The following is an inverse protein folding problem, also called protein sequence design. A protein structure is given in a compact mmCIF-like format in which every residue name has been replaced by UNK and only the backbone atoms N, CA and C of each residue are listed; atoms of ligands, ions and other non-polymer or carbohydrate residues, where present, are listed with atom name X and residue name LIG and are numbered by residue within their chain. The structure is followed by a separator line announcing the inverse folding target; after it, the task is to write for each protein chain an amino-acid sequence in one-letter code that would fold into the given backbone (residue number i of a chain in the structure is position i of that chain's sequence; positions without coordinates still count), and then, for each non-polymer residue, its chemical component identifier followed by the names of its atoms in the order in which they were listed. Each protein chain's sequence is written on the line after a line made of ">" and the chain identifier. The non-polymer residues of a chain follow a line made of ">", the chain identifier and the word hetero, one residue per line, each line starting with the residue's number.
data_IF_708136437526
#
_entry.id   IF_708136437526
#
_cell.length_a   1.000
_cell.length_b   1.000
_cell.length_c   1.000
_cell.angle_alpha   90.00
_cell.angle_beta   90.00
_cell.angle_gamma   90.00
#
_symmetry.space_group_name_H-M   'P 1'
#
loop_
_entity.id
_entity.type
_entity.pdbx_description
1 polymer ?
#
# COMPACT_ATOMS: atom_id res chain seq x y z
N UNK A 1 22.99 8.07 -8.27
CA UNK A 1 23.36 8.88 -8.77
C UNK A 1 22.58 10.06 -9.15
N UNK A 2 21.12 9.84 -9.58
CA UNK A 2 20.12 10.67 -10.23
C UNK A 2 20.08 12.09 -8.81
N UNK A 3 19.78 11.23 -7.86
CA UNK A 3 19.55 11.97 -6.57
C UNK A 3 20.37 12.94 -6.24
N UNK A 4 22.03 12.70 -6.61
CA UNK A 4 22.68 13.78 -6.21
C UNK A 4 23.01 14.70 -7.18
N UNK A 5 22.33 14.17 -8.57
CA UNK A 5 22.26 15.41 -9.68
C UNK A 5 21.35 16.03 -9.37
N UNK A 6 20.07 15.67 -8.49
CA UNK A 6 19.00 16.60 -8.49
C UNK A 6 19.25 17.99 -7.23
N UNK A 7 19.84 17.16 -6.12
CA UNK A 7 20.49 17.57 -5.16
C UNK A 7 21.81 18.88 -5.93
N UNK A 8 22.72 18.71 -6.33
CA UNK A 8 23.33 19.80 -7.45
C UNK A 8 22.64 20.83 -8.01
N UNK A 9 21.75 20.39 -8.83
CA UNK A 9 20.70 21.28 -9.32
C UNK A 9 19.80 22.32 -8.94
N UNK A 10 19.40 21.88 -7.72
CA UNK A 10 18.53 22.80 -6.59
C UNK A 10 19.49 24.10 -6.05
N UNK A 11 20.96 23.50 -5.74
CA UNK A 11 21.57 23.99 -4.44
C UNK A 11 22.49 25.16 -5.45
N UNK A 12 22.82 26.41 -4.31
CA UNK A 12 23.32 27.70 -5.27
C UNK A 12 24.63 27.81 -5.09
N UNK A 13 25.55 28.37 -5.38
CA UNK A 13 26.87 28.57 -5.58
C UNK A 13 27.31 29.09 -3.84
N UNK A 14 28.05 28.34 -3.30
CA UNK A 14 28.53 28.36 -1.98
C UNK A 14 27.48 27.71 -0.75
N UNK A 15 26.65 26.67 -1.60
CA UNK A 15 26.33 25.51 -0.77
C UNK A 15 27.18 24.11 -0.21
N UNK A 16 27.09 23.66 0.65
CA UNK A 16 28.04 22.53 0.71
C UNK A 16 27.08 21.17 1.13
N UNK A 17 27.37 20.38 -0.15
CA UNK A 17 26.39 19.06 0.09
C UNK A 17 27.38 17.84 0.32
N UNK A 18 27.23 17.20 1.29
CA UNK A 18 28.01 16.09 1.85
C UNK A 18 27.42 14.80 1.55
N UNK A 19 27.76 13.66 1.46
CA UNK A 19 26.90 12.73 1.40
C UNK A 19 27.56 12.10 3.18
N UNK A 20 27.04 11.68 4.33
CA UNK A 20 27.19 11.50 5.07
C UNK A 20 26.40 10.15 5.92
N UNK A 21 26.32 9.02 4.78
CA UNK A 21 25.69 8.05 4.67
C UNK A 21 25.58 7.15 3.52
N UNK A 22 24.86 5.75 3.83
CA UNK A 22 24.56 5.33 2.87
C UNK A 22 23.44 6.07 1.69
N UNK A 23 22.15 6.51 2.48
CA UNK A 23 21.15 7.24 1.82
C UNK A 23 21.14 8.63 1.81
N UNK A 24 22.13 8.94 3.11
CA UNK A 24 21.80 9.78 4.06
C UNK A 24 23.00 11.01 3.39
N UNK A 25 22.03 12.61 2.93
CA UNK A 25 22.70 13.54 2.93
C UNK A 25 22.63 14.80 3.58
N UNK A 26 23.77 15.65 3.93
CA UNK A 26 23.75 16.94 4.46
C UNK A 26 23.96 18.02 3.56
N UNK A 27 23.27 19.55 4.05
CA UNK A 27 23.40 20.42 2.83
C UNK A 27 23.85 21.72 4.25
N UNK A 28 24.95 22.54 3.90
CA UNK A 28 24.81 23.78 4.88
C UNK A 28 24.59 24.51 3.57
N UNK A 29 23.68 25.08 4.33
CA UNK A 29 23.17 26.37 3.56
C UNK A 29 23.83 28.11 4.11
N UNK A 30 24.98 28.56 3.59
CA UNK A 30 25.80 29.48 4.57
C UNK A 30 24.36 31.16 4.12
N UNK A 31 24.36 31.71 5.18
CA UNK A 31 23.56 32.97 5.43
C UNK A 31 22.14 33.18 4.70
N UNK A 32 21.66 31.61 5.40
CA UNK A 32 19.97 31.25 4.86
C UNK A 32 19.63 31.80 6.02
N UNK A 33 18.07 32.19 6.00
CA UNK A 33 17.38 32.09 7.12
C UNK A 33 16.31 31.00 7.14
N UNK A 34 15.62 30.84 7.87
CA UNK A 34 14.58 29.70 8.10
C UNK A 34 13.82 29.82 7.27
N UNK A 35 12.90 30.63 6.80
CA UNK A 35 12.46 30.47 5.38
C UNK A 35 12.76 30.42 4.40
N UNK A 36 13.80 30.71 3.74
CA UNK A 36 14.92 30.53 3.24
C UNK A 36 15.24 28.94 2.87
N UNK A 37 15.35 28.51 4.23
CA UNK A 37 15.67 27.00 4.01
C UNK A 37 14.25 25.87 4.11
N UNK A 38 13.57 26.24 4.62
CA UNK A 38 12.30 25.77 4.18
C UNK A 38 11.31 25.89 2.80
N UNK A 39 11.75 27.37 2.11
CA UNK A 39 11.87 27.39 0.57
C UNK A 39 12.61 26.32 0.13
N UNK A 40 13.94 26.22 0.63
CA UNK A 40 15.00 25.10 -0.23
C UNK A 40 14.28 23.82 -0.09
N UNK A 41 14.29 23.47 1.16
CA UNK A 41 13.45 22.11 1.08
C UNK A 41 11.74 21.91 0.11
N UNK A 42 11.37 22.82 -0.04
CA UNK A 42 10.14 22.94 -1.00
C UNK A 42 10.65 22.50 -2.70
N UNK A 43 11.92 23.00 -2.73
CA UNK A 43 12.55 22.91 -3.83
C UNK A 43 12.41 21.57 -4.69
N UNK A 44 13.70 21.16 -2.89
CA UNK A 44 14.26 20.07 -3.42
C UNK A 44 13.16 18.90 -3.90
N UNK A 45 11.67 18.93 -3.00
CA UNK A 45 10.90 18.40 -2.91
C UNK A 45 9.99 18.07 -4.71
N UNK A 46 9.67 18.94 -4.62
CA UNK A 46 9.06 19.42 -6.19
C UNK A 46 10.01 19.24 -7.15
N UNK A 47 11.34 19.02 -7.29
CA UNK A 47 12.24 18.43 -8.50
C UNK A 47 12.27 17.22 -8.17
N UNK A 48 12.19 16.47 -6.84
CA UNK A 48 11.89 14.95 -6.76
C UNK A 48 10.40 14.51 -7.75
N UNK A 49 9.36 14.90 -7.09
CA UNK A 49 7.89 14.92 -7.71
C UNK A 49 8.42 15.36 -9.21
N UNK A 50 8.27 16.24 -9.54
CA UNK A 50 8.05 16.65 -11.16
C UNK A 50 9.38 15.39 -12.12
N UNK A 51 10.06 14.54 -11.33
CA UNK A 51 11.07 13.23 -12.08
C UNK A 51 9.81 12.70 -13.07
N UNK A 52 10.61 12.42 -14.06
CA UNK A 52 9.78 11.65 -14.94
C UNK A 52 10.60 10.31 -14.78
N UNK A 53 11.07 9.69 -14.29
CA UNK A 53 10.94 8.38 -14.12
C UNK A 53 9.59 7.58 -13.96
N UNK A 54 9.94 6.82 -14.90
CA UNK A 54 8.88 5.25 -15.02
C UNK A 54 9.72 4.26 -14.73
N UNK A 55 8.88 3.52 -14.45
CA UNK A 55 7.56 3.68 -13.60
C UNK A 55 7.33 4.20 -12.32
N UNK A 56 6.26 4.66 -12.17
CA UNK A 56 6.12 6.02 -11.42
C UNK A 56 6.69 5.59 -9.52
N UNK A 57 6.61 4.41 -9.24
CA UNK A 57 7.46 3.62 -7.93
C UNK A 57 9.17 4.17 -7.99
N UNK A 58 9.78 4.01 -8.86
CA UNK A 58 10.84 4.26 -9.09
C UNK A 58 11.53 5.74 -8.87
N UNK A 59 10.40 6.50 -8.81
CA UNK A 59 10.57 7.89 -8.38
C UNK A 59 11.12 8.28 -7.22
N UNK A 60 12.45 9.43 -6.92
CA UNK A 60 12.83 9.49 -6.03
C UNK A 60 12.30 9.86 -4.76
N UNK A 61 11.88 9.53 -3.18
CA UNK A 61 11.13 9.98 -2.53
C UNK A 61 12.33 10.05 -1.58
N UNK A 62 12.30 11.45 -0.79
CA UNK A 62 13.39 12.26 0.12
C UNK A 62 12.49 12.42 1.41
N UNK A 63 12.69 12.36 2.24
CA UNK A 63 12.67 13.20 3.36
C UNK A 63 13.52 14.14 3.75
N UNK A 64 13.11 15.22 4.62
CA UNK A 64 13.67 16.81 4.58
C UNK A 64 13.44 17.12 6.03
N UNK A 65 14.59 17.81 6.96
CA UNK A 65 14.80 18.19 7.86
C UNK A 65 15.99 19.21 7.72
N UNK A 66 15.18 20.21 8.60
CA UNK A 66 16.34 21.73 8.45
C UNK A 66 16.57 22.70 9.93
N UNK A 67 17.59 22.86 10.26
CA UNK A 67 18.01 23.33 11.68
C UNK A 67 18.43 24.67 11.13
N UNK A 68 18.17 25.85 11.53
CA UNK A 68 18.99 27.10 11.15
C UNK A 68 19.36 27.82 12.65
N UNK A 69 20.01 28.60 12.89
CA UNK A 69 20.53 29.28 13.83
C UNK A 69 21.08 30.74 13.40
N UNK A 70 20.60 31.14 13.93
CA UNK A 70 20.97 33.16 14.09
C UNK A 70 21.56 33.78 15.35
N UNK A 71 22.59 34.36 15.22
CA UNK A 71 23.62 35.05 16.38
C UNK A 71 24.40 33.84 17.03
N UNK A 72 24.71 33.68 18.37
CA UNK A 72 25.74 33.02 18.67
C UNK A 72 25.56 31.62 17.98
N UNK A 73 27.19 30.95 17.92
CA UNK A 73 27.36 29.98 17.38
C UNK A 73 27.03 28.55 18.53
N UNK A 74 25.64 27.69 18.26
CA UNK A 74 25.63 26.89 18.91
C UNK A 74 26.54 25.17 18.05
N UNK A 75 26.64 24.55 19.34
CA UNK A 75 27.67 23.58 18.63
C UNK A 75 26.75 22.95 17.64
N UNK A 76 27.16 21.97 16.49
CA UNK A 76 26.74 21.37 15.31
C UNK A 76 25.93 20.61 15.50
N UNK A 77 26.52 19.29 16.62
CA UNK A 77 25.43 18.79 16.94
C UNK A 77 24.37 18.76 17.28
N UNK A 78 23.73 20.01 18.14
CA UNK A 78 22.40 20.45 18.39
C UNK A 78 22.16 20.94 17.21
N UNK A 79 22.33 21.19 16.03
CA UNK A 79 21.40 21.29 14.92
C UNK A 79 21.36 20.36 14.26
N UNK A 80 22.14 19.41 14.01
CA UNK A 80 22.11 18.28 13.23
C UNK A 80 20.71 17.43 14.33
N UNK A 81 20.80 17.01 15.71
CA UNK A 81 20.08 16.71 16.54
C UNK A 81 18.25 17.29 15.88
N UNK A 82 18.39 18.28 15.66
CA UNK A 82 17.32 19.07 15.33
C UNK A 82 16.79 19.00 13.81
N UNK A 83 17.54 19.11 12.83
CA UNK A 83 17.47 18.24 11.49
C UNK A 83 16.74 17.21 11.20
N UNK A 84 17.29 16.23 11.93
CA UNK A 84 17.01 14.87 11.88
C UNK A 84 16.15 14.27 12.45
N UNK A 85 15.60 15.25 14.08
CA UNK A 85 13.99 15.17 14.42
C UNK A 85 13.04 15.14 13.40
N UNK A 86 13.29 16.60 12.82
CA UNK A 86 11.80 16.78 11.69
C UNK A 86 12.39 16.28 10.37
N UNK A 87 13.63 15.35 9.70
CA UNK A 87 13.30 14.53 8.86
C UNK A 87 12.65 12.98 9.03
N UNK A 88 12.56 12.84 10.40
CA UNK A 88 12.03 12.02 11.25
C UNK A 88 10.61 12.07 10.83
N UNK A 89 10.06 12.92 10.92
CA UNK A 89 8.83 13.48 11.53
C UNK A 89 8.16 13.34 9.89
N UNK A 90 8.98 14.39 8.98
CA UNK A 90 8.75 14.10 7.36
C UNK A 90 8.77 12.67 6.66
N UNK A 91 10.01 12.13 7.26
CA UNK A 91 9.66 10.49 6.66
C UNK A 91 8.27 10.05 7.15
N UNK A 92 7.75 9.80 8.26
CA UNK A 92 6.60 8.99 8.75
C UNK A 92 5.35 9.72 8.04
N UNK A 93 5.27 11.09 7.88
CA UNK A 93 4.13 11.58 6.96
C UNK A 93 4.33 11.26 5.24
N UNK A 94 5.67 11.13 4.62
CA UNK A 94 5.80 10.85 3.31
C UNK A 94 5.09 9.13 3.49
N UNK A 95 5.78 8.34 4.42
CA UNK A 95 5.24 6.72 4.46
C UNK A 95 4.02 6.60 4.28
N UNK A 96 3.24 7.73 5.13
CA UNK A 96 1.91 7.05 5.40
C UNK A 96 1.03 7.53 4.17
N UNK A 97 1.76 9.01 3.10
CA UNK A 97 1.17 9.28 1.99
C UNK A 97 1.13 7.88 0.94
N UNK A 98 2.47 7.40 0.90
CA UNK A 98 3.00 6.42 0.34
C UNK A 98 1.78 5.05 0.19
N UNK A 99 1.74 5.04 1.31
CA UNK A 99 0.56 3.64 1.68
C UNK A 99 -0.51 4.05 1.15
N UNK A 100 -0.44 5.23 1.29
CA UNK A 100 -2.61 5.64 1.03
C UNK A 100 -2.28 5.44 -0.52
N UNK A 101 -1.38 6.01 -1.47
CA UNK A 101 -0.88 6.16 -3.09
C UNK A 101 -1.18 4.77 -3.63
N UNK A 102 -0.36 3.74 -2.60
CA UNK A 102 0.01 2.75 -2.97
C UNK A 102 -1.34 1.50 -3.06
N UNK A 103 -2.12 1.49 -2.06
CA UNK A 103 -3.43 1.18 -1.80
C UNK A 103 -4.38 1.62 -3.10
N UNK A 104 -4.07 2.89 -3.04
CA UNK A 104 -5.29 3.55 -4.15
C UNK A 104 -4.85 2.99 -5.98
N UNK A 105 -3.22 2.84 -6.05
CA UNK A 105 -2.96 2.40 -7.05
C UNK A 105 -3.56 0.95 -7.26
N UNK A 106 -3.37 -0.06 -6.56
CA UNK A 106 -4.18 -1.63 -6.07
C UNK A 106 -5.20 -1.49 -6.33
N UNK A 107 -5.99 -0.68 -5.56
CA UNK A 107 -7.84 -0.40 -5.71
C UNK A 107 -7.98 -0.22 -7.48
N UNK A 108 -7.26 0.64 -8.42
CA UNK A 108 -7.84 1.01 -9.61
C UNK A 108 -7.48 -0.22 -10.33
N UNK A 109 -6.20 -0.58 -9.98
CA UNK A 109 -5.86 -1.62 -10.85
C UNK A 109 -6.90 -3.29 -10.62
N UNK A 110 -7.34 -3.22 -9.33
CA UNK A 110 -8.17 -4.72 -9.04
C UNK A 110 -9.70 -3.96 -10.07
N UNK A 111 -9.99 -2.60 -9.69
CA UNK A 111 -11.37 -2.48 -10.49
C UNK A 111 -11.13 -2.52 -11.81
N UNK A 112 -10.06 -2.18 -12.52
CA UNK A 112 -10.40 -2.47 -13.82
C UNK A 112 -10.34 -3.90 -14.24
N UNK A 113 -9.67 -5.25 -13.25
CA UNK A 113 -9.59 -6.51 -13.63
C UNK A 113 -10.85 -7.27 -12.72
N UNK A 114 -11.48 -6.73 -12.14
CA UNK A 114 -12.77 -7.35 -10.97
C UNK A 114 -13.89 -7.04 -11.57
N UNK A 115 -14.91 -8.09 -12.48
CA UNK A 115 -16.15 -7.90 -12.79
C UNK A 115 -17.41 -7.04 -12.26
N UNK A 116 -16.66 -6.50 -11.02
CA UNK A 116 -17.34 -6.06 -9.79
C UNK A 116 -17.04 -4.78 -9.56
N UNK A 117 -18.00 -3.82 -10.14
CA UNK A 117 -17.71 -2.43 -10.01
C UNK A 117 -16.89 -2.10 -8.79
N UNK A 118 -16.35 -0.67 -8.36
CA UNK A 118 -15.35 0.19 -7.54
C UNK A 118 -16.46 -0.20 -5.83
N UNK A 119 -18.17 -0.04 -6.32
CA UNK A 119 -18.85 0.09 -5.52
C UNK A 119 -19.11 -1.29 -4.58
N UNK A 120 -18.46 -2.40 -5.22
CA UNK A 120 -18.42 -3.59 -4.90
C UNK A 120 -16.89 -3.36 -3.14
N UNK A 121 -15.56 -2.83 -3.40
CA UNK A 121 -14.75 -3.30 -2.77
C UNK A 121 -15.05 -1.95 -1.28
N UNK A 122 -15.89 -1.11 -1.48
CA UNK A 122 -16.44 -0.19 -0.82
C UNK A 122 -17.57 -0.91 0.22
N UNK A 123 -18.37 -1.38 -0.51
CA UNK A 123 -19.55 -2.31 0.46
C UNK A 123 -18.35 -3.07 1.00
N UNK A 124 -17.83 -3.97 0.71
CA UNK A 124 -16.84 -4.83 1.67
C UNK A 124 -16.64 -4.55 2.87
N UNK A 125 -15.89 -3.93 2.18
CA UNK A 125 -15.21 -2.59 3.84
C UNK A 125 -16.06 -2.37 4.73
N UNK A 126 -17.53 -1.87 4.71
CA UNK A 126 -18.60 -1.11 5.23
C UNK A 126 -18.82 -2.29 5.65
N UNK A 127 -19.36 -3.37 5.39
CA UNK A 127 -19.94 -4.34 5.56
C UNK A 127 -18.75 -5.15 6.79
N UNK A 128 -17.17 -5.49 6.40
CA UNK A 128 -16.13 -6.32 7.17
C UNK A 128 -16.35 -4.94 8.41
N UNK A 129 -16.30 -3.72 8.31
CA UNK A 129 -15.89 -3.09 9.74
C UNK A 129 -17.40 -3.43 10.90
N UNK A 130 -18.37 -3.22 10.18
CA UNK A 130 -19.62 -3.38 10.98
C UNK A 130 -19.74 -4.78 11.61
N UNK A 131 -19.39 -6.00 11.10
CA UNK A 131 -19.37 -7.33 11.35
C UNK A 131 -18.08 -7.24 12.21
N UNK A 132 -17.10 -7.29 12.07
CA UNK A 132 -15.77 -6.86 12.56
C UNK A 132 -16.19 -6.37 14.09
N UNK A 133 -16.72 -5.52 14.25
CA UNK A 133 -16.87 -4.46 15.29
C UNK A 133 -17.81 -5.09 16.31
N UNK A 134 -19.08 -5.90 15.66
CA UNK A 134 -20.14 -6.50 16.27
C UNK A 134 -19.41 -8.11 16.90
N UNK A 135 -18.46 -8.33 16.09
CA UNK A 135 -17.57 -9.96 16.96
C UNK A 135 -17.18 -9.41 17.74
N UNK A 136 -16.58 -8.27 18.09
CA UNK A 136 -15.41 -8.06 18.90
C UNK A 136 -13.68 -8.04 18.32
N UNK A 137 -13.82 -7.79 17.43
CA UNK A 137 -12.30 -7.37 16.65
C UNK A 137 -11.42 -6.30 17.51
N UNK A 138 -10.25 -6.30 17.45
CA UNK A 138 -9.25 -5.27 18.04
C UNK A 138 -9.20 -4.39 17.10
N UNK A 139 -8.47 -3.08 17.48
CA UNK A 139 -8.44 -2.20 15.99
C UNK A 139 -7.58 -2.52 14.91
N UNK A 140 -6.40 -3.25 15.51
CA UNK A 140 -5.43 -3.73 14.77
C UNK A 140 -6.26 -5.20 14.01
N UNK A 141 -7.25 -5.71 14.02
CA UNK A 141 -8.05 -6.78 13.70
C UNK A 141 -8.71 -6.33 12.45
N UNK A 142 -9.33 -5.19 13.08
CA UNK A 142 -10.15 -4.38 12.02
C UNK A 142 -9.95 -3.68 10.67
N UNK A 143 -8.03 -3.41 11.09
CA UNK A 143 -7.34 -2.63 9.96
C UNK A 143 -7.16 -3.43 9.25
N UNK A 144 -6.72 -4.89 9.60
CA UNK A 144 -6.14 -6.13 8.87
C UNK A 144 -7.27 -6.66 7.90
N UNK A 145 -8.65 -6.37 8.46
CA UNK A 145 -9.90 -6.91 7.97
C UNK A 145 -10.32 -6.06 6.38
N UNK A 146 -10.11 -4.80 7.18
CA UNK A 146 -10.50 -4.13 6.04
C UNK A 146 -9.44 -3.83 4.75
N UNK A 147 -7.88 -4.07 5.03
CA UNK A 147 -7.42 -4.56 4.46
C UNK A 147 -7.28 -5.47 3.37
N UNK A 148 -7.82 -6.99 3.96
CA UNK A 148 -8.31 -8.04 3.31
C UNK A 148 -9.26 -7.48 2.89
N UNK A 149 -10.40 -7.11 3.01
CA UNK A 149 -11.33 -6.55 2.08
C UNK A 149 -10.89 -5.73 0.77
N UNK A 150 -10.43 -4.95 0.51
CA UNK A 150 -9.44 -4.37 -0.14
C UNK A 150 -8.84 -5.30 -1.39
N UNK A 151 -8.01 -6.53 -0.66
CA UNK A 151 -6.94 -7.33 -1.35
C UNK A 151 -7.23 -8.92 -1.41
N UNK A 152 -8.31 -9.29 -1.02
CA UNK A 152 -8.74 -11.17 -1.11
C UNK A 152 -8.58 -11.32 -2.69
N UNK A 153 -8.81 -10.93 -3.59
CA UNK A 153 -8.99 -10.60 -4.98
C UNK A 153 -7.49 -10.23 -5.62
N UNK A 154 -6.71 -9.93 -4.91
CA UNK A 154 -5.68 -9.48 -5.30
C UNK A 154 -4.54 -10.10 -7.36
N UNK A 155 -4.83 -11.30 -6.03
CA UNK A 155 -4.39 -12.49 -7.73
C UNK A 155 -5.36 -12.78 -9.08
N UNK A 156 -6.12 -11.91 -8.84
CA UNK A 156 -6.67 -12.45 -10.23
C UNK A 156 -6.54 -11.42 -10.95
N UNK A 157 -5.31 -10.37 -10.78
CA UNK A 157 -4.41 -10.25 -11.92
C UNK A 157 -3.68 -10.92 -12.53
N UNK A 158 -3.63 -11.66 -11.98
CA UNK A 158 -2.43 -13.41 -12.62
C UNK A 158 -3.29 -14.11 -13.28
N UNK A 159 -4.40 -13.50 -13.43
CA UNK A 159 -5.39 -14.78 -14.34
C UNK A 159 -5.50 -14.30 -15.81
N UNK A 160 -5.50 -15.59 -16.55
CA UNK A 160 -6.08 -14.99 -17.88
C UNK A 160 -7.25 -14.24 -18.11
N UNK A 161 -7.33 -13.27 -19.35
CA UNK A 161 -8.59 -12.44 -19.61
C UNK A 161 -9.55 -13.69 -20.21
N UNK A 162 -9.22 -14.10 -21.05
CA UNK A 162 -10.26 -15.29 -21.14
C UNK A 162 -10.87 -16.18 -20.42
N UNK A 163 -10.00 -16.42 -18.91
CA UNK A 163 -10.71 -17.49 -18.15
C UNK A 163 -11.70 -16.34 -17.36
N UNK A 164 -11.22 -15.06 -16.55
CA UNK A 164 -11.12 -14.01 -15.86
C UNK A 164 -13.07 -13.31 -16.55
N UNK A 165 -12.93 -12.78 -17.74
CA UNK A 165 -14.40 -12.14 -18.21
C UNK A 165 -14.71 -13.26 -18.89
N UNK A 166 -14.93 -14.68 -18.96
CA UNK A 166 -15.49 -15.53 -19.78
C UNK A 166 -17.01 -15.52 -18.89
N UNK A 167 -18.01 -15.17 -20.00
CA UNK A 167 -19.79 -15.05 -19.76
C UNK A 167 -20.36 -16.40 -19.58
N UNK A 168 -19.46 -17.46 -19.47
CA UNK A 168 -19.94 -18.55 -19.38
C UNK A 168 -19.36 -19.57 -17.97
N UNK A 169 -19.90 -20.80 -17.85
CA UNK A 169 -19.66 -22.48 -17.29
C UNK A 169 -18.15 -21.90 -17.60
N UNK A 170 -17.22 -21.80 -16.55
CA UNK A 170 -15.93 -22.37 -16.57
C UNK A 170 -15.42 -24.19 -16.55
N UNK A 171 -14.89 -24.24 -18.05
CA UNK A 171 -14.36 -25.98 -17.73
C UNK A 171 -13.49 -26.14 -16.08
N UNK A 172 -13.67 -27.76 -15.94
CA UNK A 172 -12.45 -27.82 -14.43
C UNK A 172 -11.08 -27.52 -14.82
N UNK A 173 -10.68 -27.30 -15.78
CA UNK A 173 -9.34 -26.67 -16.00
C UNK A 173 -8.97 -25.60 -15.81
N UNK A 174 -10.45 -25.00 -16.38
CA UNK A 174 -10.05 -23.31 -16.43
C UNK A 174 -10.66 -23.11 -14.46
N UNK A 175 -11.33 -23.52 -14.03
CA UNK A 175 -11.87 -23.65 -12.44
C UNK A 175 -10.69 -23.60 -11.63
N UNK A 176 -9.65 -24.80 -12.36
CA UNK A 176 -8.21 -25.12 -11.81
C UNK A 176 -7.35 -23.65 -11.88
N UNK A 177 -7.35 -23.25 -13.08
CA UNK A 177 -6.48 -22.26 -13.61
C UNK A 177 -7.03 -20.59 -12.65
N UNK A 178 -8.87 -20.47 -12.64
CA UNK A 178 -9.43 -19.09 -11.70
C UNK A 178 -8.96 -19.37 -9.79
N UNK A 179 -8.96 -20.81 -9.56
CA UNK A 179 -8.45 -21.13 -8.09
C UNK A 179 -6.91 -21.03 -7.70
N UNK A 180 -6.49 -20.74 -9.08
CA UNK A 180 -4.78 -20.08 -8.48
C UNK A 180 -4.96 -18.49 -8.15
N UNK A 181 -5.95 -17.59 -8.33
CA UNK A 181 -5.74 -16.06 -7.62
C UNK A 181 -5.56 -16.48 -6.22
N UNK A 182 -6.01 -17.13 -5.34
CA UNK A 182 -5.70 -16.79 -3.82
C UNK A 182 -4.53 -17.54 -3.73
N UNK A 183 -3.29 -18.18 -4.27
CA UNK A 183 -1.95 -18.43 -4.07
C UNK A 183 -1.36 -17.36 -4.97
N UNK A 184 -1.75 -17.10 -5.78
CA UNK A 184 -0.96 -15.55 -6.53
C UNK A 184 -0.98 -14.34 -5.59
N UNK A 185 -2.28 -14.14 -5.27
CA UNK A 185 -1.98 -12.96 -4.21
C UNK A 185 -1.58 -13.08 -3.15
N UNK A 186 -1.64 -14.01 -2.50
CA UNK A 186 -0.27 -14.80 -1.42
C UNK A 186 0.58 -14.03 -1.37
N UNK A 187 1.40 -14.56 -2.41
CA UNK A 187 2.91 -14.52 -3.36
C UNK A 187 2.87 -12.89 -3.40
N UNK A 188 2.10 -12.64 -3.76
CA UNK A 188 2.37 -10.83 -4.11
C UNK A 188 2.49 -9.85 -2.64
N UNK A 189 1.18 -10.36 -1.75
CA UNK A 189 1.08 -10.12 -0.51
C UNK A 189 2.36 -10.17 0.78
N UNK A 190 2.70 -10.95 0.60
CA UNK A 190 3.29 -11.82 1.68
C UNK A 190 4.87 -11.20 1.93
N UNK A 191 6.15 -10.45 0.66
CA UNK A 191 6.41 -10.13 1.18
C UNK A 191 6.66 -7.75 0.74
N UNK A 192 5.14 -7.82 0.90
CA UNK A 192 4.90 -6.37 1.11
C UNK A 192 4.49 -6.07 2.77
N UNK A 193 5.83 -5.39 3.27
CA UNK A 193 5.56 -5.51 5.18
C UNK A 193 4.06 -5.25 5.28
N UNK A 194 3.63 -4.25 4.86
CA UNK A 194 2.12 -3.67 4.68
C UNK A 194 0.85 -4.66 4.82
N UNK A 195 1.09 -5.51 3.91
CA UNK A 195 0.29 -6.53 3.35
C UNK A 195 0.58 -7.71 3.74
N UNK A 196 1.61 -8.29 4.51
CA UNK A 196 2.51 -9.54 4.77
C UNK A 196 1.38 -10.11 5.88
N UNK A 197 1.16 -8.65 7.12
CA UNK A 197 0.15 -9.91 8.04
C UNK A 197 -1.38 -10.13 7.51
N UNK A 198 -1.72 -9.93 5.94
CA UNK A 198 -3.08 -10.14 5.66
C UNK A 198 -3.19 -11.75 4.67
N UNK A 199 -1.60 -11.70 4.43
CA UNK A 199 -1.23 -12.50 3.13
C UNK A 199 -2.19 -14.16 3.59
N UNK A 200 -1.65 -14.64 4.83
CA UNK A 200 -2.09 -16.18 4.87
C UNK A 200 -4.28 -16.19 4.73
N UNK A 201 -4.54 -15.00 5.38
CA UNK A 201 -5.80 -14.72 5.08
C UNK A 201 -6.14 -14.56 3.73
N UNK A 202 -5.50 -13.73 2.84
CA UNK A 202 -5.79 -13.65 1.44
C UNK A 202 -5.90 -15.25 0.58
N UNK A 203 -4.68 -16.14 1.19
CA UNK A 203 -4.96 -17.65 0.72
C UNK A 203 -5.67 -18.20 0.95
N UNK A 204 -6.58 -18.24 1.99
CA UNK A 204 -7.56 -18.91 2.66
C UNK A 204 -8.37 -18.10 2.75
N UNK A 205 -8.90 -17.25 1.88
CA UNK A 205 -10.50 -16.57 2.13
C UNK A 205 -11.30 -17.45 1.03
N UNK A 206 -11.25 -18.11 0.77
CA UNK A 206 -12.13 -19.62 -0.15
C UNK A 206 -11.65 -21.12 0.60
N UNK A 207 -11.50 -21.18 1.70
CA UNK A 207 -11.57 -22.18 2.50
C UNK A 207 -13.09 -22.16 3.00
N UNK A 208 -13.47 -23.39 3.31
CA UNK A 208 -15.10 -23.52 3.51
C UNK A 208 -14.57 -24.39 4.81
N UNK A 209 -16.00 -23.61 5.78
CA UNK A 209 -15.82 -24.41 7.42
C UNK A 209 -15.85 -26.06 7.40
N UNK A 210 -16.69 -26.67 6.38
CA UNK A 210 -16.21 -28.26 6.45
C UNK A 210 -15.03 -28.54 5.90
N UNK A 211 -14.59 -27.96 5.01
CA UNK A 211 -12.84 -28.00 4.10
C UNK A 211 -13.44 -28.57 3.15
N UNK A 212 -14.32 -28.38 2.21
CA UNK A 212 -14.95 -28.23 0.55
C UNK A 212 -13.95 -26.85 0.05
N UNK A 213 -13.34 -26.32 0.47
CA UNK A 213 -13.15 -25.10 0.00
C UNK A 213 -11.41 -25.04 -0.28
N UNK A 214 -10.66 -24.45 -0.72
CA UNK A 214 -9.59 -24.11 -1.30
C UNK A 214 -8.51 -23.30 -0.78
N UNK A 215 -7.24 -23.03 -0.72
CA UNK A 215 -6.18 -24.07 -1.79
C UNK A 215 -5.99 -25.48 -0.96
N UNK A 216 -6.24 -25.33 0.31
CA UNK A 216 -5.59 -26.88 1.17
C UNK A 216 -6.27 -27.10 1.70
N UNK A 217 -8.00 -27.19 2.13
CA UNK A 217 -9.30 -27.67 2.62
C UNK A 217 -9.34 -27.95 4.11
N UNK A 218 -8.53 -26.67 4.34
CA UNK A 218 -8.60 -26.18 5.52
C UNK A 218 -10.40 -26.53 6.39
N UNK A 219 -10.28 -27.02 7.69
CA UNK A 219 -11.71 -27.40 8.65
C UNK A 219 -11.54 -26.05 9.76
N UNK A 220 -13.16 -25.85 9.71
CA UNK A 220 -13.49 -24.84 10.94
C UNK A 220 -12.08 -23.85 11.68
N UNK A 221 -11.89 -23.93 12.61
CA UNK A 221 -10.95 -22.50 12.85
C UNK A 221 -9.22 -22.68 12.57
N UNK A 222 -9.00 -23.74 11.84
CA UNK A 222 -7.87 -23.79 11.08
C UNK A 222 -8.04 -23.32 10.03
N UNK A 223 -9.07 -22.52 9.58
CA UNK A 223 -8.77 -21.38 8.78
C UNK A 223 -8.86 -20.04 9.53
N UNK A 224 -8.19 -18.86 8.78
CA UNK A 224 -7.84 -17.56 9.24
C UNK A 224 -9.08 -17.17 10.03
N UNK A 225 -9.41 -16.26 11.16
CA UNK A 225 -10.44 -15.66 11.53
C UNK A 225 -10.70 -14.72 10.47
N UNK A 226 -9.99 -13.83 10.21
CA UNK A 226 -10.53 -12.99 9.37
C UNK A 226 -11.19 -13.44 7.76
N UNK A 227 -10.68 -14.97 7.68
CA UNK A 227 -10.53 -15.05 6.31
C UNK A 227 -12.53 -16.03 6.28
N UNK A 228 -12.41 -16.48 7.67
CA UNK A 228 -14.14 -17.00 7.86
C UNK A 228 -14.85 -15.58 7.65
N UNK A 229 -14.63 -14.86 8.07
CA UNK A 229 -14.93 -13.64 8.14
C UNK A 229 -15.60 -12.94 6.67
N UNK A 230 -14.09 -12.71 5.89
CA UNK A 230 -14.56 -11.93 4.57
C UNK A 230 -15.03 -13.13 3.49
N UNK A 231 -15.42 -14.42 3.83
CA UNK A 231 -15.75 -15.18 3.09
C UNK A 231 -17.85 -14.96 3.25
N UNK A 232 -17.95 -14.60 4.47
CA UNK A 232 -18.88 -14.14 4.69
C UNK A 232 -19.60 -13.20 4.11
N UNK A 233 -19.20 -12.09 4.08
CA UNK A 233 -19.34 -11.12 3.73
C UNK A 233 -19.45 -10.71 2.38
N UNK A 234 -18.46 -11.76 2.04
CA UNK A 234 -18.54 -11.50 0.33
C UNK A 234 -19.32 -12.49 -0.41
N UNK A 235 -19.80 -13.67 0.30
CA UNK A 235 -20.74 -14.47 -0.23
C UNK A 235 -22.66 -13.30 -0.25
N UNK A 236 -22.37 -12.73 1.02
CA UNK A 236 -23.53 -12.12 1.72
C UNK A 236 -23.84 -10.79 0.21
N UNK A 237 -22.72 -9.94 -0.06
CA UNK A 237 -22.67 -9.07 -1.20
C UNK A 237 -23.11 -9.24 -2.37
N UNK A 238 -22.77 -11.20 -2.43
CA UNK A 238 -22.86 -11.55 -4.03
C UNK A 238 -24.34 -11.83 -3.70
N UNK A 239 -24.85 -12.31 -2.79
CA UNK A 239 -26.23 -12.43 -2.77
C UNK A 239 -27.13 -11.38 -2.82
N UNK A 240 -26.83 -10.49 -2.19
CA UNK A 240 -27.53 -8.71 -2.29
C UNK A 240 -27.09 -8.21 -3.42
N UNK A 241 -26.02 -8.28 -4.17
CA UNK A 241 -25.70 -7.59 -5.61
C UNK A 241 -26.73 -8.21 -6.52
N UNK A 242 -27.18 -7.75 -7.12
CA UNK A 242 -28.23 -7.92 -8.48
C UNK A 242 -27.46 -8.67 -9.61
N UNK A 243 -27.26 -9.65 -9.44
CA UNK A 243 -26.63 -10.30 -10.85
C UNK A 243 -27.78 -10.53 -11.61
N UNK A 244 -26.53 -10.06 -13.03
CA UNK A 244 -27.66 -10.38 -14.43
C UNK A 244 -27.25 -11.90 -14.75
N UNK A 245 -27.38 -12.80 -13.98
CA UNK A 245 -27.10 -14.01 -13.86
C UNK A 245 -28.13 -14.99 -13.17
N UNK A 246 -28.84 -14.26 -12.55
CA UNK A 246 -30.50 -15.17 -12.12
C UNK A 246 -31.55 -14.76 -13.08
N UNK A 247 -30.94 -15.96 -14.32
CA UNK A 247 -32.04 -15.99 -15.43
C UNK A 247 -31.45 -16.90 -16.16
N UNK A 248 -32.32 -18.36 -14.86
CA UNK A 248 -32.17 -19.76 -15.13
C UNK A 248 -33.31 -20.25 -14.19
#
# INVERSE_FOLDING_TARGET
>A
QHLSQTLVSVSRQGDVLARIGGDEFAIILPSTTSEQSHSFCERIKKACQQDKIEPIYLRLNISLGYATQEGEYKEINSLLKVADRKMYQDKLFSAKSREKHFLEAFRIILAERDPHTEDHAQRLQELALSLGNKVGLSEYQLGNLKLLALLHDVGKIGIPDNILFKTYILTPSEWKKMREHSRIGYRMAKNIPDFAPIAQEILHHHEHWDGTGYPDGLKGEKIPLLSRIISIIDAYDVMQSCRPYKGG
#
